data_IF_134147881229
#
_entry.id   IF_134147881229
#
_cell.length_a   1.000
_cell.length_b   1.000
_cell.length_c   1.000
_cell.angle_alpha   90.00
_cell.angle_beta   90.00
_cell.angle_gamma   90.00
#
_symmetry.space_group_name_H-M   'P 1'
#
loop_
_entity.id
_entity.type
_entity.pdbx_description
1 polymer ?
#
# COMPACT_ATOMS: atom_id res chain seq x y z
N UNK A 1 12.13 -8.58 7.31
CA UNK A 1 12.06 -7.45 6.20
C UNK A 1 11.56 -8.25 5.23
N UNK A 2 11.23 -7.95 3.97
CA UNK A 2 11.25 -8.12 2.72
C UNK A 2 12.20 -8.51 2.27
N UNK A 3 13.64 -8.05 2.56
CA UNK A 3 15.26 -8.11 1.89
C UNK A 3 15.71 -9.15 2.36
N UNK A 4 15.50 -9.95 3.25
CA UNK A 4 15.80 -11.42 4.00
C UNK A 4 14.81 -12.37 3.57
N UNK A 5 14.03 -12.55 3.11
CA UNK A 5 13.08 -13.65 2.76
C UNK A 5 13.70 -14.97 1.74
N UNK A 6 14.49 -14.28 1.35
CA UNK A 6 15.45 -15.51 0.05
C UNK A 6 16.90 -15.67 0.65
N UNK A 7 17.19 -15.19 2.04
CA UNK A 7 18.49 -15.70 2.30
C UNK A 7 18.30 -16.77 3.47
N UNK A 8 19.65 -17.77 2.86
CA UNK A 8 19.38 -19.31 3.21
C UNK A 8 20.20 -18.71 5.23
N UNK A 9 20.73 -17.76 5.33
CA UNK A 9 20.94 -17.17 6.73
C UNK A 9 20.73 -16.09 6.86
N UNK A 10 19.58 -15.35 8.21
CA UNK A 10 19.09 -13.83 7.96
C UNK A 10 20.48 -13.41 8.53
N UNK A 11 20.39 -12.01 7.65
CA UNK A 11 22.08 -11.18 8.65
C UNK A 11 21.17 -10.26 9.41
N UNK A 12 22.36 -10.68 10.69
CA UNK A 12 21.54 -9.92 11.91
C UNK A 12 21.53 -8.19 11.83
N UNK A 13 21.37 -7.69 13.30
CA UNK A 13 21.40 -6.17 13.33
C UNK A 13 23.12 -5.62 13.34
N UNK A 14 23.17 -5.05 12.21
CA UNK A 14 24.70 -4.45 12.44
C UNK A 14 24.54 -2.95 13.24
N UNK A 15 25.49 -2.61 14.18
CA UNK A 15 25.25 -1.00 14.53
C UNK A 15 24.68 -0.77 15.60
N UNK A 16 24.01 -1.35 16.45
CA UNK A 16 23.70 -1.50 17.75
C UNK A 16 23.88 -0.57 18.75
N UNK A 17 25.51 -0.42 18.34
CA UNK A 17 25.73 0.78 19.69
C UNK A 17 25.23 2.10 19.36
N UNK A 18 24.83 2.26 18.14
CA UNK A 18 24.50 3.79 17.46
C UNK A 18 23.09 4.16 18.13
N UNK A 19 22.29 2.87 19.01
CA UNK A 19 21.16 3.38 19.47
C UNK A 19 21.09 3.72 20.39
N UNK A 20 22.34 2.77 21.69
CA UNK A 20 22.85 3.67 22.69
C UNK A 20 23.30 5.18 22.73
N UNK A 21 24.39 5.67 21.77
CA UNK A 21 25.31 6.49 21.71
C UNK A 21 24.32 7.80 20.80
N UNK A 22 23.28 7.42 20.16
CA UNK A 22 22.56 8.38 19.72
C UNK A 22 21.28 8.75 20.21
N UNK A 23 20.66 7.69 21.01
CA UNK A 23 20.28 7.49 22.51
C UNK A 23 18.21 7.14 21.42
N UNK A 24 18.76 6.57 20.42
CA UNK A 24 17.78 6.43 19.18
C UNK A 24 16.34 5.29 19.77
N UNK A 25 15.13 5.93 19.97
CA UNK A 25 13.92 5.00 20.47
C UNK A 25 13.65 4.02 19.07
N UNK A 26 13.74 2.73 19.18
CA UNK A 26 13.68 1.32 17.86
C UNK A 26 12.41 0.99 18.94
N UNK A 27 11.12 1.22 18.66
CA UNK A 27 9.42 0.31 19.11
C UNK A 27 8.91 0.17 17.51
N UNK A 28 8.70 -1.53 17.91
CA UNK A 28 7.91 -2.69 16.83
C UNK A 28 6.68 -2.15 16.88
N UNK A 29 5.83 -1.58 15.80
CA UNK A 29 4.06 -1.83 15.89
C UNK A 29 3.72 -2.86 14.94
N UNK A 30 2.12 -3.02 15.56
CA UNK A 30 1.39 -3.43 14.08
C UNK A 30 0.39 -2.95 13.91
N UNK A 31 -0.46 -2.65 12.54
CA UNK A 31 -1.57 -2.42 12.48
C UNK A 31 -2.75 -2.76 13.76
N UNK A 32 -2.50 -4.18 13.55
CA UNK A 32 -3.47 -4.76 14.58
C UNK A 32 -3.53 -3.94 16.33
N UNK A 33 -2.79 -3.14 16.38
CA UNK A 33 -2.79 -2.61 17.95
C UNK A 33 -3.20 -1.32 17.84
N UNK A 34 -3.62 -0.70 16.78
CA UNK A 34 -3.90 0.41 16.17
C UNK A 34 -5.57 0.52 15.62
N UNK A 35 -6.07 -0.78 15.57
CA UNK A 35 -7.14 -1.21 14.83
C UNK A 35 -8.35 -0.18 15.14
N UNK A 36 -8.95 0.15 16.05
CA UNK A 36 -9.59 1.14 16.87
C UNK A 36 -9.35 3.15 16.49
N UNK A 37 -8.69 3.37 15.57
CA UNK A 37 -8.00 4.53 15.17
C UNK A 37 -8.37 4.36 13.72
N UNK A 38 -8.94 2.97 13.45
CA UNK A 38 -8.85 3.63 11.96
C UNK A 38 -10.45 3.84 11.53
N UNK A 39 -11.32 3.98 12.18
CA UNK A 39 -12.77 5.44 12.05
C UNK A 39 -12.38 6.25 12.04
N UNK A 40 -11.40 6.86 12.81
CA UNK A 40 -11.19 8.16 12.79
C UNK A 40 -9.96 8.51 11.93
N UNK A 41 -9.06 7.41 11.14
CA UNK A 41 -8.29 7.43 10.26
C UNK A 41 -9.03 8.01 8.82
N UNK A 42 -10.15 7.28 8.70
CA UNK A 42 -11.14 7.54 7.37
C UNK A 42 -11.55 8.70 7.32
N UNK A 43 -12.08 8.87 8.12
CA UNK A 43 -12.42 10.38 8.81
C UNK A 43 -11.68 11.93 7.93
N UNK A 44 -10.42 11.34 8.42
CA UNK A 44 -9.11 12.05 8.74
C UNK A 44 -8.90 11.96 6.82
N UNK A 45 -8.66 11.38 6.22
CA UNK A 45 -7.81 10.52 4.73
C UNK A 45 -9.26 10.68 4.07
N UNK A 46 -10.24 10.13 4.15
CA UNK A 46 -10.89 10.49 2.77
C UNK A 46 -11.41 11.52 2.37
N UNK A 47 -11.65 13.05 3.30
CA UNK A 47 -11.27 14.00 2.43
C UNK A 47 -9.71 14.74 1.48
N UNK A 48 -9.13 14.39 2.03
CA UNK A 48 -7.40 14.75 1.55
C UNK A 48 -7.32 13.93 0.37
N UNK A 49 -7.59 12.70 0.18
CA UNK A 49 -7.77 11.78 -1.09
C UNK A 49 -8.81 12.82 -2.15
N UNK A 50 -10.43 12.78 -1.57
CA UNK A 50 -11.28 13.46 -2.64
C UNK A 50 -10.54 15.15 -3.32
N UNK A 51 -10.02 15.70 -2.20
CA UNK A 51 -9.06 17.08 -2.57
C UNK A 51 -7.94 16.72 -2.88
N UNK A 52 -7.77 15.49 -3.87
CA UNK A 52 -5.93 15.38 -4.60
C UNK A 52 -5.31 15.83 -3.81
N UNK A 53 -5.17 16.35 -1.92
CA UNK A 53 -3.70 16.40 -1.65
C UNK A 53 -3.00 14.79 -1.06
N UNK A 54 -3.50 14.11 -1.56
CA UNK A 54 -3.28 12.42 -1.14
C UNK A 54 -3.13 11.97 -2.56
N UNK A 55 -2.08 11.38 -2.94
CA UNK A 55 -2.17 10.48 -3.89
C UNK A 55 -1.52 9.61 -3.78
N UNK A 56 -2.52 8.39 -4.51
CA UNK A 56 -1.64 6.72 -4.59
C UNK A 56 -1.42 6.19 -5.63
N UNK A 57 -0.65 5.54 -5.39
CA UNK A 57 0.10 4.96 -7.17
C UNK A 57 0.03 3.09 -6.71
N UNK A 58 -0.58 3.00 -7.44
CA UNK A 58 -0.72 1.22 -7.76
C UNK A 58 -0.17 0.44 -9.32
N UNK A 59 0.01 -0.74 -8.70
CA UNK A 59 0.95 -1.37 -9.83
C UNK A 59 -0.06 -2.48 -9.81
N UNK A 60 -1.02 -2.61 -11.53
CA UNK A 60 -2.16 -3.27 -11.53
C UNK A 60 -1.88 -4.61 -12.19
N UNK A 61 -1.80 -6.14 -11.89
CA UNK A 61 -1.47 -6.88 -12.83
C UNK A 61 -2.55 -7.28 -13.57
N UNK A 62 -3.11 -7.24 -14.12
CA UNK A 62 -4.43 -7.90 -15.40
C UNK A 62 -4.93 -9.58 -14.94
N UNK A 63 -6.03 -9.67 -14.78
CA UNK A 63 -5.80 -11.13 -14.60
C UNK A 63 -5.65 -12.32 -13.85
N UNK A 64 -6.25 -12.64 -13.48
CA UNK A 64 -6.15 -14.27 -12.49
C UNK A 64 -4.48 -14.70 -12.19
N UNK A 65 -4.63 -15.09 -13.29
CA UNK A 65 -3.81 -15.94 -14.19
C UNK A 65 -1.81 -14.95 -14.15
N UNK A 66 -2.03 -13.85 -14.03
CA UNK A 66 -1.26 -12.70 -13.36
C UNK A 66 -0.44 -12.72 -12.19
N UNK A 67 -1.70 -13.29 -11.15
CA UNK A 67 -1.68 -13.76 -9.82
C UNK A 67 0.00 -14.26 -8.91
N UNK A 68 0.59 -15.10 -9.45
CA UNK A 68 1.53 -16.07 -9.20
C UNK A 68 3.04 -14.79 -9.27
N UNK A 69 2.68 -13.97 -10.99
CA UNK A 69 4.29 -13.04 -11.02
C UNK A 69 3.80 -12.19 -10.20
N UNK A 70 2.60 -11.44 -10.24
CA UNK A 70 2.32 -9.82 -9.49
C UNK A 70 3.09 -10.46 -8.03
N UNK A 71 2.31 -11.44 -7.42
CA UNK A 71 2.69 -12.17 -5.89
C UNK A 71 4.13 -12.05 -5.57
N UNK A 72 4.94 -12.59 -6.67
CA UNK A 72 6.86 -12.60 -6.74
C UNK A 72 7.32 -10.96 -6.91
N UNK A 73 6.80 -10.36 -7.91
CA UNK A 73 7.06 -8.96 -8.38
C UNK A 73 7.54 -8.07 -7.12
N UNK A 74 7.14 -7.81 -5.89
CA UNK A 74 7.66 -7.08 -5.04
C UNK A 74 8.55 -7.58 -4.34
N UNK A 75 8.73 -8.98 -3.93
CA UNK A 75 10.35 -9.65 -3.32
C UNK A 75 11.38 -9.49 -4.68
N UNK A 76 11.42 -8.80 -5.63
CA UNK A 76 12.15 -8.57 -6.98
C UNK A 76 12.35 -7.11 -6.77
N UNK A 77 11.60 -5.89 -6.56
CA UNK A 77 11.49 -4.58 -6.19
C UNK A 77 10.90 -4.17 -7.96
N UNK A 78 9.92 -4.82 -8.41
CA UNK A 78 9.55 -4.87 -9.79
C UNK A 78 8.52 -3.98 -9.56
N UNK A 79 7.71 -4.01 -8.48
CA UNK A 79 6.77 -2.90 -8.18
C UNK A 79 6.77 -1.65 -7.97
N UNK A 80 5.40 -0.49 -8.35
CA UNK A 80 5.86 0.73 -8.72
C UNK A 80 4.68 1.11 -7.60
N UNK A 81 4.68 1.64 -6.26
CA UNK A 81 3.84 1.46 -5.25
C UNK A 81 2.91 0.52 -4.76
N UNK A 82 1.30 0.39 -4.60
CA UNK A 82 1.14 -0.82 -4.03
C UNK A 82 0.76 -1.97 -5.15
N UNK A 83 1.21 -3.32 -4.91
CA UNK A 83 0.50 -4.09 -5.93
C UNK A 83 -0.86 -4.51 -5.65
N UNK A 84 -1.87 -4.31 -6.60
CA UNK A 84 -3.25 -4.66 -7.08
C UNK A 84 -3.09 -5.57 -7.91
N UNK A 85 -3.96 -6.91 -7.68
CA UNK A 85 -4.36 -8.25 -8.51
C UNK A 85 -6.36 -7.76 -8.32
N UNK A 86 -7.04 -7.45 -9.35
CA UNK A 86 -8.63 -7.57 -9.43
C UNK A 86 -8.92 -8.76 -10.09
N UNK A 87 -9.64 -9.56 -9.08
CA UNK A 87 -10.17 -10.32 -9.79
C UNK A 87 -11.14 -10.70 -11.23
N UNK A 88 -11.43 -9.47 -11.24
CA UNK A 88 -11.88 -8.92 -13.10
C UNK A 88 -11.33 -7.97 -13.53
N UNK A 89 -10.93 -8.16 -15.09
CA UNK A 89 -10.02 -7.19 -15.72
C UNK A 89 -10.57 -5.89 -15.25
N UNK A 90 -10.09 -4.59 -14.38
CA UNK A 90 -9.91 -3.41 -14.19
C UNK A 90 -8.66 -2.54 -14.50
N UNK A 91 -9.26 -2.29 -15.95
CA UNK A 91 -8.11 -1.36 -16.77
C UNK A 91 -7.85 -0.24 -15.47
N UNK A 92 -7.12 0.08 -14.69
CA UNK A 92 -6.41 1.16 -14.26
C UNK A 92 -5.37 1.65 -14.78
N UNK A 93 -5.52 2.65 -15.78
CA UNK A 93 -4.27 3.62 -16.20
C UNK A 93 -4.02 3.81 -15.68
N UNK A 94 -2.24 3.30 -15.37
CA UNK A 94 -1.18 4.22 -15.03
C UNK A 94 -1.08 5.80 -15.54
N UNK A 95 -1.27 6.49 -14.13
CA UNK A 95 -1.27 8.56 -14.20
C UNK A 95 0.14 8.73 -14.38
N UNK A 96 0.69 8.84 -15.02
CA UNK A 96 1.94 9.89 -15.50
C UNK A 96 1.91 10.77 -14.94
N UNK A 97 2.51 11.58 -14.24
CA UNK A 97 2.93 13.23 -13.32
C UNK A 97 2.86 13.85 -14.08
N UNK A 98 2.52 14.79 -14.91
CA UNK A 98 2.33 16.19 -16.09
C UNK A 98 1.26 17.02 -15.69
N UNK A 99 1.42 18.39 -16.13
CA UNK A 99 0.35 19.13 -15.50
C UNK A 99 -0.85 19.02 -16.29
N UNK A 100 -2.23 19.09 -15.55
CA UNK A 100 -3.77 19.47 -16.47
C UNK A 100 -3.88 17.60 -16.89
N UNK A 101 -5.32 17.54 -16.51
CA UNK A 101 -6.75 17.46 -16.75
C UNK A 101 -6.95 15.90 -15.48
N UNK A 102 -7.66 16.44 -14.67
CA UNK A 102 -8.54 15.80 -13.87
C UNK A 102 -9.58 15.12 -14.54
N UNK A 103 -9.39 13.71 -14.75
CA UNK A 103 -10.48 12.82 -15.03
C UNK A 103 -10.88 11.99 -13.84
N UNK A 104 -11.87 12.46 -12.92
CA UNK A 104 -12.47 11.76 -12.17
C UNK A 104 -13.25 11.12 -12.37
N UNK A 105 -13.34 9.50 -12.72
CA UNK A 105 -14.38 8.83 -13.37
C UNK A 105 -14.93 8.31 -12.47
N UNK A 106 -16.69 8.45 -12.62
CA UNK A 106 -17.41 8.02 -11.46
C UNK A 106 -17.46 6.96 -10.83
N UNK A 107 -16.52 5.94 -11.53
CA UNK A 107 -16.24 4.60 -11.04
C UNK A 107 -15.06 4.48 -9.80
N UNK A 108 -14.80 4.92 -9.77
CA UNK A 108 -13.82 5.00 -8.30
C UNK A 108 -14.20 5.25 -6.75
N UNK A 109 -15.31 5.91 -7.06
CA UNK A 109 -16.41 6.81 -5.83
C UNK A 109 -16.94 4.93 -5.81
N UNK A 110 -17.47 4.16 -6.54
CA UNK A 110 -17.48 2.66 -5.93
C UNK A 110 -16.71 1.82 -5.04
N UNK A 111 -15.36 2.05 -5.83
CA UNK A 111 -14.24 1.53 -4.98
C UNK A 111 -14.11 1.56 -3.70
N UNK A 112 -14.55 3.05 -3.27
CA UNK A 112 -14.06 3.95 -1.83
C UNK A 112 -15.00 3.44 -1.60
N UNK A 113 -16.55 3.15 -1.59
CA UNK A 113 -17.22 2.90 -0.94
C UNK A 113 -17.46 1.12 -0.69
N UNK A 114 -16.91 0.35 -1.33
CA UNK A 114 -16.94 -0.78 -1.36
C UNK A 114 -15.90 -1.26 -0.18
N UNK A 115 -14.74 -0.98 -0.41
CA UNK A 115 -13.61 -1.12 1.02
C UNK A 115 -14.16 -0.41 1.95
N UNK A 116 -14.86 0.20 2.29
CA UNK A 116 -15.23 0.56 3.20
C UNK A 116 -16.41 -0.30 3.50
N UNK A 117 -17.69 -0.52 2.91
CA UNK A 117 -18.67 -1.53 2.75
C UNK A 117 -18.47 -2.90 3.58
N UNK A 118 -16.97 -3.25 2.86
CA UNK A 118 -16.13 -5.02 3.11
C UNK A 118 -15.08 -4.32 4.74
N UNK A 119 -15.09 -3.06 5.18
CA UNK A 119 -14.43 -2.99 6.45
C UNK A 119 -15.61 -3.17 7.39
N UNK A 120 -16.80 -3.11 7.14
CA UNK A 120 -18.29 -3.48 8.14
C UNK A 120 -18.50 -5.04 8.53
N UNK A 121 -17.73 -5.74 7.28
CA UNK A 121 -17.71 -7.25 7.69
C UNK A 121 -16.71 -8.17 8.55
N UNK A 122 -15.75 -7.49 8.96
CA UNK A 122 -14.38 -7.68 9.65
C UNK A 122 -15.03 -6.71 10.73
#
# INVERSE_FOLDING_TARGET
MISQYNLDQPEGIKNMMHIMVKRIHVKGFSFHDYHHLYPKFLDTVLPYIKEGKIVYVEDIAEGLESGPAALVGPFKGRNIGKQWLPSFAFKASVLRVGPIQMCCEEEKKLEIDLLLSLSKIF
#
